data_IF_809491094743
#
_entry.id   IF_809491094743
#
_cell.length_a   1.000
_cell.length_b   1.000
_cell.length_c   1.000
_cell.angle_alpha   90.00
_cell.angle_beta   90.00
_cell.angle_gamma   90.00
#
_symmetry.space_group_name_H-M   'P 1'
#
loop_
_entity.id
_entity.type
_entity.pdbx_description
1 polymer ?
#
# COMPACT_ATOMS: atom_id res chain seq x y z
N UNK A 1 11.76 -18.03 -1.72
CA UNK A 1 11.54 -19.56 -0.71
C UNK A 1 12.56 -19.47 -0.03
N UNK A 2 13.95 -20.34 -0.59
CA UNK A 2 14.79 -20.77 0.55
C UNK A 2 15.33 -19.65 0.92
N UNK A 3 15.36 -18.79 0.54
CA UNK A 3 16.35 -17.49 1.31
C UNK A 3 15.17 -16.90 2.39
N UNK A 4 13.98 -17.55 2.03
CA UNK A 4 12.93 -16.29 3.52
C UNK A 4 13.15 -18.12 4.48
N UNK A 5 13.21 -19.43 4.17
CA UNK A 5 13.34 -20.02 4.75
C UNK A 5 14.78 -20.16 5.68
N UNK A 6 15.93 -19.77 4.92
CA UNK A 6 17.18 -19.90 5.55
C UNK A 6 17.38 -18.35 6.14
N UNK A 7 16.55 -17.25 6.08
CA UNK A 7 16.67 -15.77 7.12
C UNK A 7 15.54 -16.29 8.33
N UNK A 8 14.27 -16.84 7.79
CA UNK A 8 13.51 -17.04 8.71
C UNK A 8 14.03 -17.92 10.07
N UNK A 9 14.98 -19.02 9.93
CA UNK A 9 14.90 -20.54 10.52
C UNK A 9 13.99 -21.56 10.84
N UNK A 10 13.08 -21.10 9.43
CA UNK A 10 11.72 -21.84 9.60
C UNK A 10 12.43 -23.51 8.56
N UNK A 11 11.83 -24.23 8.76
CA UNK A 11 12.23 -25.67 7.54
C UNK A 11 11.41 -25.37 6.54
N UNK A 12 12.28 -25.70 5.61
CA UNK A 12 12.08 -25.42 3.94
C UNK A 12 10.63 -25.81 3.33
N UNK A 13 10.26 -27.25 3.80
CA UNK A 13 8.76 -27.63 3.94
C UNK A 13 7.73 -26.99 4.49
N UNK A 14 8.14 -26.58 5.51
CA UNK A 14 7.46 -25.48 6.36
C UNK A 14 7.10 -24.21 5.39
N UNK A 15 8.07 -23.30 4.88
CA UNK A 15 7.72 -22.22 4.22
C UNK A 15 6.78 -22.63 2.70
N UNK A 16 7.06 -23.61 2.24
CA UNK A 16 6.61 -24.04 1.16
C UNK A 16 5.16 -24.74 1.11
N UNK A 17 4.66 -24.92 2.33
CA UNK A 17 3.53 -25.68 2.95
C UNK A 17 2.31 -24.53 2.68
N UNK A 18 2.93 -23.18 3.70
CA UNK A 18 2.15 -22.25 3.44
C UNK A 18 1.97 -21.58 2.35
N UNK A 19 3.41 -21.09 1.67
CA UNK A 19 3.20 -20.29 0.40
C UNK A 19 4.14 -21.37 -0.74
N UNK A 20 2.60 -21.68 -1.77
CA UNK A 20 2.93 -22.33 -3.21
C UNK A 20 4.18 -22.30 -4.01
N UNK A 21 4.08 -20.37 -3.72
CA UNK A 21 4.87 -19.52 -5.05
C UNK A 21 5.11 -18.02 -4.04
N UNK A 22 5.95 -17.52 -4.78
CA UNK A 22 6.23 -16.38 -4.59
C UNK A 22 5.17 -14.56 -4.17
N UNK A 23 3.90 -15.89 -5.42
CA UNK A 23 3.05 -14.36 -5.50
C UNK A 23 1.94 -14.72 -4.26
N UNK A 24 2.49 -15.78 -3.74
CA UNK A 24 1.45 -16.05 -2.22
C UNK A 24 1.47 -15.24 -0.80
N UNK A 25 2.79 -15.34 -0.83
CA UNK A 25 3.94 -15.14 0.26
C UNK A 25 3.76 -13.90 -0.20
N UNK A 26 3.72 -12.70 -1.11
CA UNK A 26 3.84 -11.48 -1.75
C UNK A 26 1.72 -10.92 -1.10
N UNK A 27 1.23 -11.39 -1.76
CA UNK A 27 -0.41 -11.17 -1.19
C UNK A 27 -0.62 -11.44 -0.05
N UNK A 28 0.05 -12.45 0.90
CA UNK A 28 -0.10 -12.12 2.62
C UNK A 28 0.60 -11.08 3.24
N UNK A 29 1.54 -10.52 2.69
CA UNK A 29 2.59 -9.63 2.89
C UNK A 29 1.57 -7.99 2.90
N UNK A 30 1.10 -7.92 1.81
CA UNK A 30 0.16 -7.02 1.59
C UNK A 30 -1.05 -7.12 2.32
N UNK A 31 -1.36 -8.01 2.56
CA UNK A 31 -2.72 -8.30 3.42
C UNK A 31 -2.02 -7.62 4.68
N UNK A 32 -0.87 -8.09 5.81
CA UNK A 32 -0.51 -8.01 6.60
C UNK A 32 -0.42 -6.10 6.96
N UNK A 33 0.37 -5.79 5.24
CA UNK A 33 0.56 -4.28 5.20
C UNK A 33 -0.67 -3.54 5.31
N UNK A 34 -1.92 -4.04 5.11
CA UNK A 34 -3.07 -3.60 5.10
C UNK A 34 -3.74 -3.38 6.61
N UNK A 35 -3.52 -4.16 7.26
CA UNK A 35 -3.87 -4.36 8.70
C UNK A 35 -2.94 -3.10 9.50
N UNK A 36 -2.04 -2.28 9.42
CA UNK A 36 -1.14 -1.44 9.46
C UNK A 36 -1.84 0.20 9.54
N UNK A 37 -2.29 0.39 10.96
CA UNK A 37 -2.82 1.94 10.89
C UNK A 37 -2.58 2.94 10.27
N UNK A 38 -2.52 2.78 9.40
CA UNK A 38 -1.62 4.38 7.94
C UNK A 38 -2.61 4.96 7.84
N UNK A 39 -2.23 6.67 8.85
CA UNK A 39 -3.23 7.75 8.55
C UNK A 39 -2.36 8.84 7.58
N UNK A 40 -2.92 9.28 6.80
CA UNK A 40 -2.47 10.83 5.62
C UNK A 40 -1.81 11.45 6.47
N UNK A 41 -1.10 12.39 5.94
CA UNK A 41 -0.22 13.29 6.72
C UNK A 41 -1.36 14.42 7.07
N UNK A 42 -1.43 15.11 8.40
CA UNK A 42 -2.19 16.33 8.48
C UNK A 42 -1.23 17.45 8.88
N UNK A 43 -0.75 18.43 7.96
CA UNK A 43 0.34 19.45 8.21
C UNK A 43 -0.41 20.70 8.11
N UNK A 44 -1.91 20.86 8.46
CA UNK A 44 -2.96 21.51 8.62
C UNK A 44 -3.02 22.43 7.05
N UNK A 45 -2.71 21.91 6.16
CA UNK A 45 -3.01 22.52 4.95
C UNK A 45 -2.88 21.99 3.53
N UNK A 46 -3.56 21.38 2.89
CA UNK A 46 -3.77 20.67 1.89
C UNK A 46 -2.59 20.58 0.83
N UNK A 47 -1.91 21.38 0.67
CA UNK A 47 -1.01 21.61 -0.37
C UNK A 47 0.13 20.97 0.67
N UNK A 48 0.51 21.23 1.94
CA UNK A 48 0.91 20.65 3.04
C UNK A 48 0.76 19.29 2.92
N UNK A 49 -0.01 18.79 3.04
CA UNK A 49 -0.32 17.15 2.95
C UNK A 49 -0.31 16.52 1.96
N UNK A 50 -0.94 16.95 0.75
CA UNK A 50 -0.50 16.38 -0.63
C UNK A 50 1.15 16.25 -1.00
N UNK A 51 2.00 17.47 -0.25
CA UNK A 51 3.42 17.33 -0.28
C UNK A 51 4.50 16.34 0.42
N UNK A 52 3.83 16.32 1.66
CA UNK A 52 4.35 15.21 2.59
C UNK A 52 3.98 14.05 2.20
N UNK A 53 2.78 13.33 1.48
CA UNK A 53 2.40 12.27 0.78
C UNK A 53 3.00 12.03 -0.22
N UNK A 54 3.12 13.23 -0.75
CA UNK A 54 4.44 12.62 -2.31
C UNK A 54 5.83 12.17 -1.57
N UNK A 55 6.28 12.74 -0.60
CA UNK A 55 7.34 12.91 -0.01
C UNK A 55 7.55 11.51 0.25
N UNK A 56 6.42 10.80 1.15
CA UNK A 56 6.44 9.29 1.68
C UNK A 56 6.92 8.76 0.75
N UNK A 57 5.94 9.15 -0.68
CA UNK A 57 5.82 7.87 -1.74
C UNK A 57 7.09 8.01 -2.25
N UNK A 58 7.84 9.10 -2.47
CA UNK A 58 8.96 9.28 -2.96
C UNK A 58 10.20 8.31 -2.35
N UNK A 59 10.45 8.54 -0.89
CA UNK A 59 11.18 7.75 -0.13
C UNK A 59 10.56 6.48 0.06
N UNK A 60 9.83 5.58 -0.25
CA UNK A 60 9.40 4.63 -0.29
C UNK A 60 10.03 4.35 -1.43
N UNK A 61 10.03 5.08 -2.65
CA UNK A 61 10.68 4.30 -4.17
C UNK A 61 12.31 4.39 -3.95
N UNK A 62 12.85 5.08 -3.69
CA UNK A 62 14.42 5.35 -3.76
C UNK A 62 15.13 5.02 -2.78
N UNK A 63 14.35 4.35 -1.86
CA UNK A 63 15.15 3.79 -0.42
C UNK A 63 16.00 2.26 -0.94
N UNK A 64 16.98 1.74 -0.66
CA UNK A 64 17.51 0.72 -0.54
C UNK A 64 17.92 -0.50 -0.05
N UNK A 65 17.23 -1.66 -0.60
CA UNK A 65 16.11 -1.62 -1.12
C UNK A 65 14.85 -1.51 -0.91
N UNK A 66 14.27 -1.27 -2.07
CA UNK A 66 12.80 -0.43 -1.69
C UNK A 66 12.30 -1.75 -2.22
N UNK A 67 11.05 -1.92 -0.66
CA UNK A 67 9.94 -2.71 -0.54
C UNK A 67 8.66 -2.48 -2.19
N UNK A 68 8.53 -0.78 -2.06
CA UNK A 68 7.40 -0.49 -2.94
C UNK A 68 7.93 -0.85 -4.08
N UNK A 69 8.90 -1.01 -4.49
CA UNK A 69 9.63 -1.27 -5.96
C UNK A 69 9.39 -3.00 -6.28
N UNK A 70 9.49 -3.42 -5.17
CA UNK A 70 9.59 -5.20 -4.91
C UNK A 70 8.06 -5.60 -5.20
N UNK A 71 7.35 -4.70 -4.37
CA UNK A 71 5.68 -4.81 -4.41
C UNK A 71 5.08 -4.61 -6.09
N UNK A 72 5.78 -3.38 -6.41
CA UNK A 72 5.29 -3.25 -8.03
C UNK A 72 5.77 -4.36 -9.01
N UNK A 73 7.18 -5.05 -8.91
CA UNK A 73 7.54 -5.80 -9.85
C UNK A 73 7.09 -7.39 -9.86
N UNK A 74 6.16 -7.47 -8.05
CA UNK A 74 5.52 -8.75 -8.32
C UNK A 74 4.28 -8.64 -8.62
N UNK A 75 3.70 -7.34 -8.36
CA UNK A 75 2.32 -7.54 -8.77
C UNK A 75 2.16 -8.28 -10.36
N UNK A 76 3.14 -7.68 -11.54
CA UNK A 76 3.19 -8.18 -12.45
C UNK A 76 3.07 -9.66 -12.74
N UNK A 77 3.95 -10.06 -11.77
CA UNK A 77 3.73 -11.76 -11.91
C UNK A 77 2.85 -12.88 -11.21
N UNK A 78 1.87 -11.67 -10.41
CA UNK A 78 0.83 -13.05 -10.05
C UNK A 78 -0.35 -11.92 -9.72
N UNK A 79 -1.34 -12.70 -10.18
CA UNK A 79 -2.38 -11.74 -10.23
C UNK A 79 -3.48 -11.38 -8.90
N UNK A 80 -2.86 -12.69 -7.81
CA UNK A 80 -3.16 -12.65 -6.65
C UNK A 80 -2.70 -11.28 -5.82
N UNK A 81 -1.20 -11.42 -5.94
CA UNK A 81 -0.37 -10.24 -5.50
C UNK A 81 -1.14 -8.92 -6.30
N UNK A 82 -1.36 -8.68 -7.21
CA UNK A 82 -2.21 -7.57 -7.60
C UNK A 82 -3.30 -7.32 -7.28
N UNK A 83 -4.25 -8.25 -7.06
CA UNK A 83 -5.41 -7.88 -6.49
C UNK A 83 -5.41 -7.72 -5.14
N UNK A 84 -4.59 -8.19 -4.72
CA UNK A 84 -3.79 -7.64 -3.26
C UNK A 84 -3.74 -5.99 -3.11
N UNK A 85 -2.65 -6.15 -3.75
CA UNK A 85 -2.16 -4.47 -3.92
C UNK A 85 -3.17 -3.42 -4.43
N UNK A 86 -4.14 -3.58 -5.12
CA UNK A 86 -5.23 -2.59 -5.65
C UNK A 86 -6.23 -2.56 -4.62
N UNK A 87 -6.36 -3.68 -3.72
CA UNK A 87 -7.37 -3.03 -2.05
C UNK A 87 -6.45 -2.53 -1.52
N UNK A 88 -5.06 -2.65 -1.04
CA UNK A 88 -4.31 -1.72 -0.15
C UNK A 88 -4.37 -0.73 -0.68
N UNK A 89 -4.26 0.11 -2.25
CA UNK A 89 -4.45 1.16 -2.85
C UNK A 89 -5.86 1.88 -2.60
N UNK A 90 -6.59 1.19 -2.67
CA UNK A 90 -7.97 1.76 -2.69
C UNK A 90 -8.37 2.09 -1.07
N UNK A 91 -8.09 1.22 -0.28
CA UNK A 91 -8.72 1.61 1.00
C UNK A 91 -7.23 2.87 1.57
N UNK A 92 -6.22 2.67 1.43
CA UNK A 92 -5.36 4.18 1.62
C UNK A 92 -5.68 5.54 1.07
N UNK A 93 -6.36 5.36 -0.75
CA UNK A 93 -6.84 6.36 -1.28
C UNK A 93 -8.70 6.50 -0.53
N UNK A 94 -9.30 5.83 -0.05
CA UNK A 94 -10.26 6.01 0.69
C UNK A 94 -9.89 7.00 1.98
N UNK A 95 -9.03 6.23 2.85
CA UNK A 95 -8.66 7.00 3.92
C UNK A 95 -7.92 8.81 3.64
N UNK A 96 -7.24 8.59 2.44
CA UNK A 96 -6.59 9.75 2.07
C UNK A 96 -7.57 10.79 1.51
N UNK A 97 -8.55 10.33 1.27
CA UNK A 97 -9.46 11.01 0.70
C UNK A 97 -10.84 12.00 1.35
N UNK A 98 -10.39 11.37 2.94
CA UNK A 98 -10.66 12.82 4.36
C UNK A 98 -9.62 14.14 4.13
N UNK A 99 -8.65 13.88 3.95
CA UNK A 99 -7.79 15.16 3.64
C UNK A 99 -8.66 16.25 1.98
N UNK A 100 -8.85 15.68 1.09
CA UNK A 100 -9.80 16.42 0.65
C UNK A 100 -10.83 16.54 1.08
N UNK A 101 -11.61 15.97 1.62
CA UNK A 101 -12.97 16.72 1.94
C UNK A 101 -12.61 17.75 3.13
N UNK A 102 -11.24 17.32 4.69
CA UNK A 102 -10.96 18.10 5.19
C UNK A 102 -11.01 19.19 4.64
N UNK A 103 -9.99 19.81 3.47
CA UNK A 103 -9.80 21.07 2.84
C UNK A 103 -10.71 21.71 2.11
N UNK A 104 -12.21 21.04 2.49
CA UNK A 104 -13.12 22.21 1.65
C UNK A 104 -13.52 21.65 -0.17
N UNK A 105 -12.43 20.57 -0.38
CA UNK A 105 -12.57 20.51 -1.97
C UNK A 105 -13.96 19.55 -2.40
N UNK A 106 -14.65 19.03 -1.44
CA UNK A 106 -16.15 18.95 -1.39
C UNK A 106 -17.29 19.99 -1.16
N UNK A 107 -16.47 21.39 -1.92
CA UNK A 107 -17.60 22.17 -1.67
C UNK A 107 -18.67 21.95 -2.99
N UNK A 108 -19.57 21.15 -3.01
CA UNK A 108 -20.76 20.86 -4.24
C UNK A 108 -21.41 21.76 -4.07
N UNK A 109 -21.33 22.88 -4.46
CA UNK A 109 -22.33 24.06 -5.30
C UNK A 109 -23.47 23.05 -5.36
N UNK A 110 -25.00 23.20 -4.38
CA UNK A 110 -26.18 22.74 -5.10
C UNK A 110 -26.51 23.52 -5.43
N UNK A 111 -26.64 23.42 -6.62
CA UNK A 111 -27.59 24.60 -7.84
C UNK A 111 -28.98 23.73 -7.68
N UNK A 112 -29.47 24.87 -6.80
CA UNK A 112 -31.03 24.77 -6.90
C UNK A 112 -31.42 25.26 -7.89
N UNK A 113 -31.48 24.43 -8.97
CA UNK A 113 -32.47 24.88 -10.22
C UNK A 113 -33.77 25.61 -9.77
N UNK A 114 -34.05 26.66 -10.49
CA UNK A 114 -35.60 27.25 -10.25
C UNK A 114 -36.71 26.57 -10.53
#
# INVERSE_FOLDING_TARGET
>A
MDGVAKRSGAHRATVYRRWRDVGGLLADLIEAAGEIDWQPPDTGSLRGDLTALNQEIQDSLVVQPSFAVALMAASFRSEQAARAQTRLWADRAATAAVLAAAAGAFSVSREEDV
#
